data_IF_172842152623
#
_entry.id   IF_172842152623
#
_cell.length_a   1.000
_cell.length_b   1.000
_cell.length_c   1.000
_cell.angle_alpha   90.00
_cell.angle_beta   90.00
_cell.angle_gamma   90.00
#
_symmetry.space_group_name_H-M   'P 1'
#
loop_
_entity.id
_entity.type
_entity.pdbx_description
1 polymer ?
#
# COMPACT_ATOMS: atom_id res chain seq x y z
N UNK A 1 9.90 3.70 22.90
CA UNK A 1 9.19 3.00 24.25
C UNK A 1 8.13 4.68 24.12
N UNK A 2 6.89 3.24 23.59
CA UNK A 2 5.63 4.32 23.66
C UNK A 2 4.61 5.50 24.62
N UNK A 3 4.95 4.73 26.22
CA UNK A 3 4.76 5.55 26.89
C UNK A 3 4.85 7.17 26.78
N UNK A 4 6.22 8.00 26.10
CA UNK A 4 6.82 9.67 25.91
C UNK A 4 5.81 9.89 25.53
N UNK A 5 4.89 9.08 23.83
CA UNK A 5 4.48 9.85 23.06
C UNK A 5 2.73 9.69 22.75
N UNK A 6 2.16 9.11 23.96
CA UNK A 6 0.46 9.23 23.71
C UNK A 6 0.23 10.17 24.84
N UNK A 7 -0.76 10.88 24.27
CA UNK A 7 -1.72 11.81 25.07
C UNK A 7 -2.32 11.30 26.20
N UNK A 8 -2.37 10.34 26.54
CA UNK A 8 -3.73 9.52 27.25
C UNK A 8 -2.47 8.44 28.21
N UNK A 9 -3.31 7.75 29.63
CA UNK A 9 -2.82 6.99 30.44
C UNK A 9 -2.36 5.40 29.40
N UNK A 10 -0.74 5.17 29.60
CA UNK A 10 -0.64 4.18 29.24
C UNK A 10 -1.22 2.65 30.12
N UNK A 11 -1.88 1.58 28.80
CA UNK A 11 -2.62 0.61 29.45
C UNK A 11 -1.69 -0.50 28.37
N UNK A 12 -0.97 -1.90 28.96
CA UNK A 12 -1.28 -2.65 28.11
C UNK A 12 -2.27 -3.64 27.68
N UNK A 13 -3.49 -3.58 28.36
CA UNK A 13 -4.24 -4.61 28.23
C UNK A 13 -5.20 -4.23 27.12
N UNK A 14 -4.96 -2.58 27.01
CA UNK A 14 -5.60 -2.04 25.96
C UNK A 14 -5.26 -1.98 24.60
N UNK A 15 -3.72 -1.85 24.73
CA UNK A 15 -2.31 -2.35 23.29
C UNK A 15 -2.93 -3.67 22.83
N UNK A 16 -3.02 -4.55 23.92
CA UNK A 16 -3.48 -6.13 23.48
C UNK A 16 -4.78 -6.19 22.80
N UNK A 17 -5.67 -5.35 23.22
CA UNK A 17 -7.12 -5.71 22.57
C UNK A 17 -6.98 -4.92 21.25
N UNK A 18 -6.40 -3.78 21.47
CA UNK A 18 -6.05 -2.99 20.28
C UNK A 18 -5.35 -4.20 18.64
N UNK A 19 -4.16 -4.94 19.76
CA UNK A 19 -3.69 -5.80 18.44
C UNK A 19 -4.46 -6.92 18.08
N UNK A 20 -5.72 -7.64 18.93
CA UNK A 20 -5.98 -8.79 18.52
C UNK A 20 -7.44 -8.21 17.75
N UNK A 21 -7.86 -6.84 17.81
CA UNK A 21 -9.04 -6.56 16.68
C UNK A 21 -8.18 -6.23 15.53
N UNK A 22 -6.85 -5.56 15.58
CA UNK A 22 -6.53 -5.50 13.87
C UNK A 22 -5.96 -6.74 13.20
N UNK A 23 -6.04 -7.64 13.67
CA UNK A 23 -5.92 -9.25 13.50
C UNK A 23 -6.82 -9.50 12.83
N UNK A 24 -8.23 -8.88 12.91
CA UNK A 24 -9.45 -9.45 12.28
C UNK A 24 -9.65 -8.96 10.86
N UNK A 25 -8.99 -7.70 11.09
CA UNK A 25 -8.52 -7.39 9.31
C UNK A 25 -7.79 -8.01 8.43
N UNK A 26 -6.79 -8.82 8.87
CA UNK A 26 -6.36 -9.92 7.74
C UNK A 26 -7.15 -11.12 7.54
N UNK A 27 -8.44 -10.79 7.74
CA UNK A 27 -9.12 -12.11 7.61
C UNK A 27 -9.63 -13.20 8.31
N UNK A 28 -11.21 -13.08 8.78
CA UNK A 28 -12.08 -13.64 9.58
C UNK A 28 -13.22 -14.44 8.96
N UNK A 29 -13.79 -15.19 9.82
CA UNK A 29 -15.10 -16.10 9.24
C UNK A 29 -15.84 -15.01 8.68
N UNK A 30 -15.99 -13.77 9.53
CA UNK A 30 -17.31 -13.01 8.84
C UNK A 30 -16.88 -12.07 8.23
N UNK A 31 -15.38 -11.54 8.03
CA UNK A 31 -14.85 -10.10 7.27
C UNK A 31 -13.96 -10.83 5.84
N UNK A 32 -13.81 -10.37 4.64
CA UNK A 32 -13.29 -10.72 3.98
C UNK A 32 -11.88 -10.21 4.42
N UNK A 33 -10.40 -11.11 4.04
CA UNK A 33 -9.37 -9.96 4.10
C UNK A 33 -9.28 -8.76 3.20
N UNK A 34 -7.85 -7.74 3.95
CA UNK A 34 -7.69 -7.11 3.01
C UNK A 34 -7.09 -7.12 1.95
N UNK A 35 -7.56 -6.52 0.77
CA UNK A 35 -7.04 -6.54 -0.65
C UNK A 35 -5.54 -6.63 -0.55
N UNK A 36 -4.52 -7.22 -0.79
CA UNK A 36 -2.80 -7.05 -0.82
C UNK A 36 -2.15 -7.30 0.48
N UNK A 37 -3.07 -7.49 1.54
CA UNK A 37 -2.85 -8.13 2.75
C UNK A 37 -3.26 -9.41 2.86
N UNK A 38 -2.34 -10.36 2.43
CA UNK A 38 -2.51 -11.53 2.15
C UNK A 38 -1.74 -12.30 4.13
N UNK A 39 -2.72 -13.27 4.61
CA UNK A 39 -1.97 -13.63 5.94
C UNK A 39 -0.96 -14.71 5.74
N UNK A 40 0.44 -13.47 5.92
CA UNK A 40 1.68 -13.73 6.51
C UNK A 40 2.17 -13.21 7.04
N UNK A 41 3.03 -13.61 7.66
CA UNK A 41 3.80 -12.71 8.96
C UNK A 41 4.58 -11.28 8.66
N UNK A 42 4.68 -10.18 7.60
CA UNK A 42 4.74 -9.22 6.89
C UNK A 42 3.54 -8.20 7.46
N UNK A 43 2.44 -8.90 7.05
CA UNK A 43 0.92 -8.33 7.19
C UNK A 43 0.60 -7.96 8.33
N UNK A 44 1.34 -8.70 9.59
CA UNK A 44 0.64 -8.78 10.98
C UNK A 44 2.08 -7.64 11.25
N UNK A 45 3.38 -7.57 10.80
CA UNK A 45 3.89 -6.67 11.10
C UNK A 45 3.88 -5.00 10.66
N UNK A 46 3.14 -4.64 9.68
CA UNK A 46 2.58 -3.66 8.41
C UNK A 46 1.54 -2.98 9.64
N UNK A 47 0.24 -3.89 10.17
CA UNK A 47 -0.55 -3.81 10.91
C UNK A 47 0.22 -3.26 12.32
N UNK A 48 1.12 -3.38 12.94
CA UNK A 48 2.06 -3.06 13.85
C UNK A 48 2.57 -1.74 14.02
N UNK A 49 3.09 -1.68 12.72
CA UNK A 49 4.39 -0.36 12.54
C UNK A 49 3.14 0.84 11.85
N UNK A 50 1.70 0.50 11.37
CA UNK A 50 0.70 1.15 11.36
C UNK A 50 0.22 1.73 12.77
N UNK A 51 -0.12 0.91 13.59
CA UNK A 51 -0.64 1.14 14.87
C UNK A 51 0.12 2.31 15.88
N UNK A 52 1.77 1.83 15.51
CA UNK A 52 2.82 2.83 15.95
C UNK A 52 2.39 4.00 15.74
N UNK A 53 2.60 4.33 14.51
CA UNK A 53 2.56 5.83 13.58
C UNK A 53 0.85 6.11 14.21
N UNK A 54 -0.09 5.77 14.21
CA UNK A 54 -1.27 6.22 14.40
C UNK A 54 -1.74 6.15 16.13
N UNK A 55 -1.36 5.61 17.10
CA UNK A 55 -1.30 5.89 18.21
C UNK A 55 -1.20 7.25 19.41
N UNK A 56 0.24 7.56 19.10
CA UNK A 56 0.86 8.86 19.52
C UNK A 56 -0.89 9.95 18.61
N UNK A 57 -1.54 9.97 17.51
CA UNK A 57 -2.45 10.86 17.31
C UNK A 57 -3.65 10.77 17.84
N UNK A 58 -3.83 9.62 18.59
CA UNK A 58 -5.37 9.38 19.01
C UNK A 58 -5.21 9.96 20.34
N UNK A 59 -6.70 10.37 20.83
CA UNK A 59 -7.07 10.78 22.11
C UNK A 59 -7.35 9.39 23.29
N UNK A 60 -6.88 8.02 22.86
CA UNK A 60 -7.44 6.91 23.68
C UNK A 60 -7.12 6.07 22.34
N UNK A 61 -7.65 4.64 23.38
CA UNK A 61 -7.53 3.31 22.08
C UNK A 61 -8.22 3.15 21.24
N UNK A 62 -8.57 2.28 20.15
CA UNK A 62 -9.22 2.04 19.16
C UNK A 62 -10.54 1.16 19.49
N UNK A 63 -10.22 0.38 20.63
CA UNK A 63 -11.03 -0.97 20.85
C UNK A 63 -11.17 -0.76 22.64
N UNK A 64 -12.83 0.06 22.94
CA UNK A 64 -12.64 0.35 24.30
C UNK A 64 -13.97 -0.43 24.51
N UNK A 65 -13.53 -1.60 25.31
CA UNK A 65 -13.99 -2.81 25.76
C UNK A 65 -14.68 -3.68 25.41
N UNK A 66 -14.23 -3.65 24.12
CA UNK A 66 -15.47 -4.34 22.86
C UNK A 66 -16.18 -3.59 21.87
N UNK A 67 -16.32 -2.47 22.60
CA UNK A 67 -16.83 -0.98 21.78
C UNK A 67 -15.67 -0.67 20.70
N UNK A 68 -15.66 -0.75 19.70
CA UNK A 68 -15.21 0.15 18.59
C UNK A 68 -15.43 1.49 18.20
N UNK A 69 -14.52 2.35 18.80
CA UNK A 69 -14.61 3.52 18.39
C UNK A 69 -14.01 4.08 16.92
N UNK A 70 -14.97 4.35 16.31
CA UNK A 70 -15.36 4.57 14.85
C UNK A 70 -14.03 5.78 14.65
N UNK A 71 -14.41 6.99 14.89
CA UNK A 71 -14.14 7.51 14.59
C UNK A 71 -11.62 7.48 14.42
N UNK A 72 -11.35 6.67 15.63
CA UNK A 72 -9.93 6.41 15.97
C UNK A 72 -9.67 5.17 15.00
N UNK A 73 -10.75 4.28 14.62
CA UNK A 73 -10.22 3.09 13.94
C UNK A 73 -10.34 3.91 12.70
N UNK A 74 -11.13 5.28 12.11
CA UNK A 74 -10.94 5.49 10.64
C UNK A 74 -9.91 5.91 10.58
N UNK A 75 -9.10 6.85 11.49
CA UNK A 75 -7.32 7.45 11.46
C UNK A 75 -6.59 5.83 11.16
N UNK A 76 -7.00 5.24 11.53
CA UNK A 76 -6.12 3.79 11.93
C UNK A 76 -6.10 3.17 10.25
N UNK A 77 -7.42 3.07 9.73
CA UNK A 77 -7.98 2.68 8.30
C UNK A 77 -6.63 3.71 7.19
N UNK A 78 -6.83 4.95 7.54
CA UNK A 78 -6.33 5.91 6.45
C UNK A 78 -4.77 5.68 6.40
N UNK A 79 -4.06 5.45 7.41
CA UNK A 79 -2.63 5.02 7.61
C UNK A 79 -2.34 4.11 6.79
N UNK A 80 -3.46 2.55 7.07
CA UNK A 80 -3.40 1.45 6.12
C UNK A 80 -3.41 1.55 4.94
N UNK A 81 -4.15 2.10 4.56
CA UNK A 81 -4.56 2.88 3.14
C UNK A 81 -3.11 3.15 2.09
N UNK A 82 -2.19 3.71 2.87
CA UNK A 82 -1.19 4.17 2.90
C UNK A 82 -0.36 3.22 1.92
N UNK A 83 -0.44 2.12 2.30
CA UNK A 83 0.62 0.81 2.56
C UNK A 83 0.35 -0.02 0.35
N UNK A 84 -1.32 0.01 0.52
CA UNK A 84 -2.26 -0.76 -0.36
C UNK A 84 -1.92 0.62 -1.44
N UNK A 85 -2.01 1.74 -1.25
CA UNK A 85 -1.43 2.78 -2.68
C UNK A 85 -0.51 2.54 -3.00
N UNK A 86 0.74 2.74 -2.06
CA UNK A 86 2.50 2.58 -2.36
C UNK A 86 2.41 1.18 -3.17
N UNK A 87 1.95 -0.08 -3.22
CA UNK A 87 1.69 -1.42 -3.38
C UNK A 87 1.60 -1.23 -4.50
N UNK A 88 0.23 -0.58 -5.32
CA UNK A 88 -0.60 -0.17 -6.29
C UNK A 88 0.58 0.17 -7.47
N UNK A 89 1.14 1.77 -6.98
CA UNK A 89 2.27 2.36 -7.40
C UNK A 89 3.29 1.53 -8.21
N UNK A 90 4.19 1.15 -6.99
CA UNK A 90 5.25 0.25 -7.50
C UNK A 90 4.70 -1.06 -8.73
N UNK A 91 3.63 -1.47 -8.94
CA UNK A 91 3.05 -2.38 -9.70
C UNK A 91 3.00 -1.83 -10.97
N UNK A 92 1.95 -0.32 -10.52
CA UNK A 92 1.99 -0.08 -12.31
C UNK A 92 3.32 0.50 -12.95
N UNK A 93 4.38 0.91 -11.86
CA UNK A 93 5.62 0.99 -12.68
C UNK A 93 5.70 0.28 -13.33
N UNK A 94 6.21 -1.22 -12.42
CA UNK A 94 6.87 -2.19 -13.34
C UNK A 94 6.19 -3.09 -14.53
N UNK A 95 4.57 -2.78 -14.46
CA UNK A 95 3.96 -2.93 -15.91
C UNK A 95 4.54 -2.13 -16.53
N UNK A 96 4.22 -1.02 -16.56
CA UNK A 96 4.53 0.35 -17.49
C UNK A 96 6.46 0.09 -18.01
N UNK A 97 7.10 -0.23 -17.26
CA UNK A 97 8.48 -0.98 -17.52
C UNK A 97 8.79 -2.03 -18.38
N UNK A 98 7.34 -2.92 -18.09
CA UNK A 98 7.82 -4.10 -18.90
C UNK A 98 7.20 -4.07 -20.02
N UNK A 99 6.13 -3.31 -19.90
CA UNK A 99 5.41 -3.10 -21.69
C UNK A 99 6.32 -1.88 -22.27
N UNK A 100 6.96 -1.11 -22.07
CA UNK A 100 7.77 -0.36 -22.68
C UNK A 100 9.17 -0.94 -23.19
N UNK A 101 9.36 -2.16 -22.36
CA UNK A 101 10.69 -3.07 -22.94
C UNK A 101 9.99 -3.45 -24.02
N UNK A 102 9.16 -4.01 -23.79
CA UNK A 102 8.52 -5.00 -24.92
C UNK A 102 7.95 -4.55 -26.67
N UNK A 103 7.45 -3.42 -26.24
CA UNK A 103 7.57 -2.73 -27.35
C UNK A 103 8.70 -1.70 -27.92
N UNK A 104 9.47 -1.30 -26.98
CA UNK A 104 10.96 -1.12 -27.72
C UNK A 104 11.83 -2.16 -28.44
N UNK A 105 11.52 -3.73 -27.99
CA UNK A 105 12.10 -5.12 -28.55
C UNK A 105 11.11 -5.32 -29.94
N UNK A 106 9.94 -4.78 -30.07
CA UNK A 106 8.94 -5.24 -30.92
C UNK A 106 9.58 -4.22 -32.28
N UNK A 107 9.64 -2.80 -31.80
CA UNK A 107 10.28 -1.87 -32.89
C UNK A 107 11.20 -2.30 -33.65
N UNK A 108 12.18 -2.68 -32.73
CA UNK A 108 13.25 -3.19 -33.02
C UNK A 108 13.57 -4.39 -33.86
N UNK A 109 12.84 -5.20 -33.29
CA UNK A 109 12.59 -6.23 -34.71
C UNK A 109 12.09 -6.17 -35.62
N UNK A 110 10.93 -5.08 -35.79
CA UNK A 110 9.72 -5.07 -37.18
C UNK A 110 10.87 -3.92 -37.83
N UNK A 111 11.79 -2.89 -37.73
CA UNK A 111 12.45 -2.31 -38.11
C UNK A 111 13.86 -2.96 -38.88
N UNK A 112 13.98 -4.33 -38.22
CA UNK A 112 14.95 -5.35 -38.81
C UNK A 112 14.65 -6.15 -39.73
N UNK A 113 13.55 -6.40 -39.71
CA UNK A 113 12.26 -7.33 -40.98
C UNK A 113 12.01 -6.16 -41.98
N UNK A 114 11.99 -5.11 -42.25
CA UNK A 114 12.37 -4.06 -43.11
C UNK A 114 10.27 -3.51 -43.30
N UNK A 115 9.31 -4.31 -42.33
CA UNK A 115 7.73 -3.98 -42.33
C UNK A 115 8.08 -2.89 -41.93
N UNK A 116 7.80 -1.60 -42.99
CA UNK A 116 7.02 -0.34 -42.49
C UNK A 116 5.51 -0.05 -42.19
N UNK A 117 5.73 -0.31 -40.66
CA UNK A 117 4.04 -0.31 -39.99
C UNK A 117 3.73 1.36 -40.44
N UNK A 118 3.03 1.04 -41.93
CA UNK A 118 1.53 1.91 -42.28
C UNK A 118 0.68 1.96 -40.80
N UNK A 119 1.28 2.85 -39.50
CA UNK A 119 0.80 3.28 -38.79
C UNK A 119 -0.97 4.40 -39.27
N UNK A 120 -2.35 3.34 -38.89
CA UNK A 120 -3.37 4.37 -38.88
C UNK A 120 -3.98 3.67 -37.78
N UNK A 121 -4.69 4.67 -37.00
CA UNK A 121 -4.92 3.91 -35.12
C UNK A 121 -3.94 3.92 -34.14
N UNK A 122 -2.79 5.09 -33.53
CA UNK A 122 -2.73 4.96 -32.58
C UNK A 122 -2.46 6.77 -32.47
N UNK A 123 -3.31 7.31 -32.53
CA UNK A 123 -3.39 8.52 -32.20
C UNK A 123 -4.35 8.87 -30.83
N UNK A 124 -4.27 8.59 -29.80
CA UNK A 124 -4.22 8.99 -28.44
C UNK A 124 -3.18 9.44 -27.68
N UNK A 125 -2.84 10.41 -27.40
CA UNK A 125 -1.71 11.23 -26.88
C UNK A 125 -0.83 10.01 -26.00
N UNK A 126 0.28 9.43 -26.54
CA UNK A 126 1.54 9.08 -25.52
C UNK A 126 2.22 10.71 -25.30
N UNK A 127 1.58 11.28 -23.81
CA UNK A 127 2.10 12.26 -23.52
C UNK A 127 3.57 11.57 -23.08
N UNK A 128 4.79 12.06 -23.70
CA UNK A 128 6.02 11.74 -23.25
C UNK A 128 6.29 12.56 -22.36
N UNK A 129 6.27 11.53 -21.06
CA UNK A 129 6.73 12.18 -19.77
C UNK A 129 7.96 11.43 -19.34
N UNK A 130 9.15 12.23 -19.52
CA UNK A 130 10.53 11.67 -19.73
C UNK A 130 10.26 10.73 -17.97
N UNK A 131 11.25 9.31 -18.61
CA UNK A 131 10.91 8.38 -17.32
C UNK A 131 12.14 8.80 -16.02
N UNK A 132 11.66 8.93 -14.89
CA UNK A 132 12.22 9.19 -13.27
C UNK A 132 13.47 8.75 -13.93
N UNK A 133 14.15 9.95 -13.30
CA UNK A 133 15.99 9.90 -13.24
C UNK A 133 16.13 8.63 -11.88
N UNK A 134 16.86 7.80 -12.16
CA UNK A 134 16.92 6.64 -11.02
C UNK A 134 17.86 7.22 -9.94
N UNK A 135 17.24 6.76 -8.67
CA UNK A 135 18.00 7.33 -7.47
C UNK A 135 19.22 7.15 -7.40
N UNK A 136 20.41 8.30 -6.85
CA UNK A 136 21.95 7.84 -7.16
C UNK A 136 22.49 7.01 -6.24
N UNK A 137 22.30 5.82 -5.65
CA UNK A 137 22.50 5.20 -4.23
C UNK A 137 22.75 3.36 -4.91
N UNK A 138 24.20 3.50 -6.24
CA UNK A 138 24.46 1.97 -6.34
C UNK A 138 25.88 2.05 -5.44
#
# INVERSE_FOLDING_TARGET
MVQSEIAFPFDLERIIDDWIFMGYLLGNDFIPHLPNMHIHAESTLYLWDTYHVVLPQLDGYINEFGTLNLERFHIFLSELSKFDTSWFEEREADQRWMQGKHGARMARELERLGKVVKSTFVRLEIVDHDPPERPAWQ
#
